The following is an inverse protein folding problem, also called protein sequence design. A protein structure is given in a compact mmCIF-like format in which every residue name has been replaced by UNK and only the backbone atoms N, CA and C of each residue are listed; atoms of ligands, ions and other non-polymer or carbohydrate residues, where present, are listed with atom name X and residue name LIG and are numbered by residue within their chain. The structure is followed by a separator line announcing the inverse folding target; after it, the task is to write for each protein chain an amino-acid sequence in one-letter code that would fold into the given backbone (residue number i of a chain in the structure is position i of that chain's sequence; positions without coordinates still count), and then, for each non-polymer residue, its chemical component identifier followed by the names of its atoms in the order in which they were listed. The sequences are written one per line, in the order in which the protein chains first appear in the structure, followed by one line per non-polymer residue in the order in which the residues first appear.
data_IF_605601387269
#
_entry.id   IF_605601387269
#
_cell.length_a   1.000
_cell.length_b   1.000
_cell.length_c   1.000
_cell.angle_alpha   90.00
_cell.angle_beta   90.00
_cell.angle_gamma   90.00
#
_symmetry.space_group_name_H-M   'P 1'
#
loop_
_entity.id
_entity.type
_entity.pdbx_description
1 polymer ?
#
# COMPACT_ATOMS: atom_id res chain seq x y z
N UNK A 1 19.71 -48.83 18.08
CA UNK A 1 19.39 -49.70 16.52
C UNK A 1 18.09 -49.89 16.58
N UNK A 2 17.35 -50.70 17.43
CA UNK A 2 15.86 -51.27 17.69
C UNK A 2 14.86 -49.83 17.53
N UNK A 3 15.29 -49.04 18.54
CA UNK A 3 14.83 -47.59 18.36
C UNK A 3 14.47 -46.77 16.67
N UNK A 4 15.99 -46.72 16.53
CA UNK A 4 16.39 -46.09 15.42
C UNK A 4 15.59 -46.74 13.70
N UNK A 5 15.13 -47.89 14.16
CA UNK A 5 14.74 -48.54 12.61
C UNK A 5 13.56 -48.68 13.02
N UNK A 6 13.12 -48.58 13.97
CA UNK A 6 10.97 -48.06 14.27
C UNK A 6 11.13 -46.65 13.81
N UNK A 7 11.76 -45.59 14.15
CA UNK A 7 11.52 -44.30 13.87
C UNK A 7 12.15 -44.53 12.18
N UNK A 8 12.66 -45.09 11.51
CA UNK A 8 12.47 -44.45 10.59
C UNK A 8 11.72 -45.87 9.23
N UNK A 9 11.28 -46.70 10.23
CA UNK A 9 10.08 -47.49 9.37
C UNK A 9 8.71 -46.60 9.77
N UNK A 10 8.25 -45.85 10.54
CA UNK A 10 7.31 -44.73 10.78
C UNK A 10 7.39 -43.37 10.08
N UNK A 11 8.42 -43.10 9.65
CA UNK A 11 8.98 -42.22 8.56
C UNK A 11 8.66 -42.91 6.89
N UNK A 12 8.92 -43.79 6.96
CA UNK A 12 8.75 -44.40 5.54
C UNK A 12 7.34 -44.96 5.47
N UNK A 13 6.42 -45.30 6.16
CA UNK A 13 4.82 -45.41 6.09
C UNK A 13 4.15 -44.35 6.00
N UNK A 14 5.14 -42.81 7.10
CA UNK A 14 4.59 -41.57 6.64
C UNK A 14 4.31 -41.47 5.39
N UNK A 15 5.54 -41.17 4.96
CA UNK A 15 5.94 -40.99 3.78
C UNK A 15 5.18 -41.98 2.66
N UNK A 16 5.33 -43.08 2.17
CA UNK A 16 4.22 -43.81 1.21
C UNK A 16 2.55 -43.20 1.33
N UNK A 17 1.97 -43.01 2.71
CA UNK A 17 0.98 -41.99 2.91
C UNK A 17 0.54 -41.55 2.45
N UNK A 18 1.56 -40.62 2.67
CA UNK A 18 1.48 -38.77 1.82
C UNK A 18 1.73 -38.84 0.61
N UNK A 19 2.42 -39.73 -0.25
CA UNK A 19 2.50 -39.96 -1.60
C UNK A 19 0.90 -40.16 -1.86
N UNK A 20 1.05 -41.23 -1.47
CA UNK A 20 -0.85 -41.99 -2.16
C UNK A 20 -1.49 -41.17 -1.65
N UNK A 21 -2.23 -40.21 -1.02
CA UNK A 21 -2.53 -39.25 -0.81
C UNK A 21 -2.80 -38.24 -1.88
N UNK A 22 -1.17 -37.71 -2.28
CA UNK A 22 -0.76 -36.82 -3.21
C UNK A 22 -1.34 -37.37 -4.83
N UNK A 23 -1.35 -38.92 -5.02
CA UNK A 23 -1.49 -38.62 -6.51
C UNK A 23 -2.97 -38.85 -6.53
N UNK A 24 -4.14 -39.65 -5.40
CA UNK A 24 -4.85 -39.15 -5.33
C UNK A 24 -5.75 -37.63 -5.48
N UNK A 25 -5.27 -36.53 -5.59
CA UNK A 25 -5.41 -35.64 -5.22
C UNK A 25 -4.75 -34.70 -6.69
N UNK A 26 -4.02 -35.49 -7.49
CA UNK A 26 -3.80 -35.05 -8.54
C UNK A 26 -5.06 -35.82 -9.63
N UNK A 27 -5.29 -36.86 -9.26
CA UNK A 27 -6.75 -37.16 -10.63
C UNK A 27 -8.23 -36.28 -10.13
N UNK A 28 -8.24 -35.74 -8.93
CA UNK A 28 -9.35 -34.51 -8.61
C UNK A 28 -9.08 -33.56 -9.12
N UNK A 29 -7.80 -32.71 -9.90
CA UNK A 29 -7.25 -31.57 -9.29
C UNK A 29 -7.87 -31.14 -11.10
N UNK A 30 -8.20 -31.75 -12.19
CA UNK A 30 -8.69 -31.21 -13.15
C UNK A 30 -10.19 -30.79 -12.94
N UNK A 31 -11.02 -31.50 -11.80
CA UNK A 31 -12.60 -31.18 -11.59
C UNK A 31 -12.51 -29.99 -10.96
N UNK A 32 -11.61 -29.94 -9.69
CA UNK A 32 -11.36 -28.90 -8.86
C UNK A 32 -11.23 -27.29 -10.16
N UNK A 33 -10.33 -27.55 -11.17
CA UNK A 33 -10.20 -26.05 -11.47
C UNK A 33 -11.16 -25.98 -12.47
N UNK A 34 -11.68 -27.30 -13.03
CA UNK A 34 -13.24 -26.82 -14.17
C UNK A 34 -13.75 -26.05 -12.86
N UNK A 35 -14.61 -26.28 -11.70
CA UNK A 35 -15.35 -26.09 -11.00
C UNK A 35 -15.07 -24.87 -10.69
N UNK A 36 -14.15 -23.95 -10.22
CA UNK A 36 -13.34 -22.53 -9.90
C UNK A 36 -13.18 -22.88 -8.54
N UNK A 37 -12.25 -21.77 -8.14
CA UNK A 37 -11.77 -21.42 -6.59
C UNK A 37 -13.18 -21.03 -5.54
N UNK A 38 -14.22 -20.45 -6.51
CA UNK A 38 -14.88 -19.59 -5.61
C UNK A 38 -16.37 -20.94 -5.35
N UNK A 39 -16.31 -21.81 -6.19
CA UNK A 39 -17.65 -22.49 -5.88
C UNK A 39 -16.62 -24.11 -5.25
N UNK A 40 -15.51 -23.88 -4.35
CA UNK A 40 -15.24 -25.24 -3.75
C UNK A 40 -15.43 -25.60 -2.62
N UNK A 41 -15.85 -26.97 -1.71
CA UNK A 41 -16.34 -27.05 -1.08
C UNK A 41 -15.27 -28.24 -0.70
N UNK A 42 -14.12 -27.95 0.07
CA UNK A 42 -13.51 -28.89 1.39
C UNK A 42 -13.55 -29.63 2.40
N UNK A 43 -15.08 -28.87 3.20
CA UNK A 43 -15.17 -29.03 4.39
C UNK A 43 -14.82 -30.44 4.77
N UNK A 44 -15.03 -31.78 3.94
CA UNK A 44 -14.77 -32.90 4.07
C UNK A 44 -13.34 -33.41 4.06
N UNK A 45 -11.58 -32.42 4.37
CA UNK A 45 -10.84 -33.07 4.42
C UNK A 45 -10.40 -32.27 5.68
N UNK A 46 -8.89 -33.08 6.25
CA UNK A 46 -8.65 -32.08 7.20
C UNK A 46 -7.84 -30.89 6.77
N UNK A 47 -7.67 -30.50 8.12
CA UNK A 47 -6.73 -28.83 7.73
C UNK A 47 -5.65 -28.93 6.63
N UNK A 48 -4.66 -30.45 6.91
CA UNK A 48 -3.37 -30.28 6.30
C UNK A 48 -3.86 -31.00 4.74
N UNK A 49 -4.49 -31.68 4.73
CA UNK A 49 -5.26 -32.27 3.81
C UNK A 49 -5.67 -30.86 2.84
N UNK A 50 -6.52 -29.98 3.31
CA UNK A 50 -6.86 -28.61 2.49
C UNK A 50 -5.90 -27.72 2.14
N UNK A 51 -4.94 -27.46 2.85
CA UNK A 51 -3.85 -26.76 2.31
C UNK A 51 -3.00 -27.29 1.27
N UNK A 52 -2.86 -28.46 1.24
CA UNK A 52 -1.91 -28.91 0.23
C UNK A 52 -2.46 -29.39 -0.79
N UNK A 53 -3.96 -29.42 -0.66
CA UNK A 53 -4.91 -29.10 -1.81
C UNK A 53 -4.55 -28.38 -2.77
N UNK A 54 -5.17 -26.77 -1.75
CA UNK A 54 -5.03 -25.45 -2.04
C UNK A 54 -3.90 -25.34 -3.06
N UNK A 55 -2.44 -25.51 -2.23
CA UNK A 55 -1.45 -25.13 -2.92
C UNK A 55 -1.29 -25.85 -4.33
N UNK A 56 -1.54 -27.30 -4.49
CA UNK A 56 -1.37 -27.33 -5.37
C UNK A 56 -2.29 -26.79 -6.46
N UNK A 57 -3.39 -26.87 -5.89
CA UNK A 57 -4.10 -26.18 -6.85
C UNK A 57 -3.87 -24.65 -7.68
N UNK A 58 -3.40 -24.09 -6.48
CA UNK A 58 -2.81 -22.76 -7.15
C UNK A 58 -1.25 -22.54 -8.21
N UNK A 59 -0.30 -23.86 -7.33
CA UNK A 59 0.45 -24.03 -8.66
C UNK A 59 0.11 -24.30 -10.56
N UNK A 60 -0.93 -25.34 -9.79
CA UNK A 60 -1.61 -25.38 -11.06
C UNK A 60 -2.21 -24.14 -11.98
N UNK A 61 -2.95 -23.34 -11.29
CA UNK A 61 -3.19 -21.91 -11.94
C UNK A 61 -1.93 -21.19 -12.31
N UNK A 62 -1.00 -20.77 -11.63
CA UNK A 62 0.17 -20.43 -11.69
C UNK A 62 0.77 -20.75 -12.93
N UNK A 63 0.71 -22.02 -12.79
CA UNK A 63 1.61 -22.70 -14.17
C UNK A 63 0.44 -22.43 -16.38
N UNK A 64 -0.82 -22.28 -15.37
CA UNK A 64 -1.42 -21.99 -16.73
C UNK A 64 -1.67 -20.36 -16.94
N UNK A 65 -0.69 -19.44 -16.06
CA UNK A 65 -0.45 -17.98 -16.25
C UNK A 65 -1.61 -17.47 -15.43
N UNK A 66 -2.70 -17.93 -14.67
CA UNK A 66 -3.67 -17.09 -14.66
C UNK A 66 -3.42 -16.94 -12.96
N UNK A 67 -2.56 -15.91 -12.86
CA UNK A 67 -1.87 -15.64 -11.58
C UNK A 67 -2.95 -14.87 -10.56
N UNK A 68 -3.86 -14.13 -11.27
CA UNK A 68 -5.26 -13.91 -9.99
C UNK A 68 -5.61 -14.58 -9.27
N UNK A 69 -5.98 -16.08 -10.10
CA UNK A 69 -6.26 -17.34 -8.91
C UNK A 69 -5.60 -17.70 -8.31
N UNK A 70 -4.21 -18.00 -8.64
CA UNK A 70 -3.12 -18.55 -7.78
C UNK A 70 -2.87 -17.87 -6.49
N UNK A 71 -2.58 -16.17 -6.49
CA UNK A 71 -3.18 -15.48 -5.29
C UNK A 71 -4.25 -15.49 -4.37
N UNK A 72 -5.61 -15.94 -5.20
CA UNK A 72 -6.68 -16.47 -3.86
C UNK A 72 -6.35 -17.29 -3.70
N UNK A 73 -6.07 -18.71 -4.62
CA UNK A 73 -5.67 -19.95 -3.63
C UNK A 73 -4.94 -19.71 -2.64
N UNK A 74 -3.70 -19.43 -2.44
CA UNK A 74 -2.37 -19.24 -1.90
C UNK A 74 -2.83 -18.26 -0.22
N UNK A 75 -3.75 -17.44 -0.81
CA UNK A 75 -4.36 -16.76 0.45
C UNK A 75 -5.63 -17.85 0.83
N UNK A 76 -6.18 -18.48 0.64
CA UNK A 76 -7.17 -19.74 1.01
C UNK A 76 -6.75 -20.44 1.86
N UNK A 77 -5.35 -20.61 1.02
CA UNK A 77 -4.48 -21.75 1.76
C UNK A 77 -3.66 -21.45 2.80
N UNK A 78 -3.64 -20.15 3.24
CA UNK A 78 -2.42 -19.26 4.42
C UNK A 78 -1.06 -19.74 3.97
N UNK A 79 -0.86 -19.77 2.37
CA UNK A 79 0.36 -20.29 1.95
C UNK A 79 1.11 -18.54 2.59
N UNK A 80 2.30 -18.49 3.18
CA UNK A 80 3.22 -17.19 3.16
C UNK A 80 4.19 -17.51 1.68
N UNK A 81 4.83 -18.32 1.75
CA UNK A 81 5.66 -18.77 1.44
C UNK A 81 5.29 -18.66 0.00
N UNK A 82 4.53 -19.32 -0.81
CA UNK A 82 4.20 -19.43 -2.15
C UNK A 82 3.65 -17.69 -2.33
N UNK A 83 2.97 -17.05 -2.08
CA UNK A 83 2.69 -15.88 -1.84
C UNK A 83 4.04 -14.97 -2.06
N UNK A 84 5.05 -15.14 -1.02
CA UNK A 84 6.55 -13.92 -0.91
C UNK A 84 6.82 -14.88 -2.40
N UNK A 85 6.95 -16.06 -2.62
CA UNK A 85 7.16 -16.32 -4.23
C UNK A 85 7.15 -15.43 -5.61
N UNK A 86 5.87 -15.62 -4.98
CA UNK A 86 4.84 -14.59 -6.27
C UNK A 86 5.50 -13.09 -6.23
N UNK A 87 5.48 -12.43 -5.30
CA UNK A 87 6.05 -11.23 -4.92
C UNK A 87 7.35 -11.36 -5.95
N UNK A 88 8.75 -12.33 -5.09
CA UNK A 88 9.34 -11.85 -5.69
C UNK A 88 9.63 -12.10 -7.44
N UNK A 89 8.92 -12.95 -7.97
CA UNK A 89 8.51 -13.11 -9.39
C UNK A 89 7.94 -11.53 -9.96
N UNK A 90 7.05 -11.50 -9.26
CA UNK A 90 6.56 -9.99 -10.03
C UNK A 90 7.96 -8.82 -9.61
N UNK A 91 8.35 -8.75 -9.11
CA UNK A 91 9.53 -8.01 -8.44
C UNK A 91 10.30 -7.74 -9.37
N UNK A 92 11.20 -8.82 -9.79
CA UNK A 92 12.11 -9.91 -10.89
C UNK A 92 11.36 -9.20 -12.14
N UNK A 93 10.35 -9.07 -12.53
CA UNK A 93 9.75 -8.94 -14.23
C UNK A 93 9.35 -7.09 -13.99
N UNK A 94 9.44 -6.76 -13.07
CA UNK A 94 9.47 -4.91 -12.48
C UNK A 94 7.62 -4.42 -12.45
N UNK A 95 6.70 -5.82 -12.13
CA UNK A 95 5.67 -5.47 -11.78
C UNK A 95 5.39 -5.10 -10.37
N UNK A 96 5.62 -3.81 -9.69
CA UNK A 96 6.10 -3.77 -8.57
C UNK A 96 4.53 -3.76 -7.89
N UNK A 97 4.00 -3.16 -8.12
CA UNK A 97 2.25 -3.15 -7.75
C UNK A 97 1.87 -4.45 -7.61
N UNK A 98 2.08 -5.41 -8.45
CA UNK A 98 1.89 -7.14 -7.88
C UNK A 98 2.56 -7.39 -6.84
N UNK A 99 3.87 -7.14 -6.76
CA UNK A 99 4.80 -7.69 -5.58
C UNK A 99 4.59 -7.13 -4.64
N UNK A 100 3.84 -5.74 -4.71
CA UNK A 100 3.39 -5.17 -3.35
C UNK A 100 2.18 -5.95 -2.11
N UNK A 101 1.46 -6.17 -3.52
CA UNK A 101 0.19 -6.76 -3.32
C UNK A 101 0.12 -8.13 -2.79
N UNK A 102 1.54 -9.17 -3.24
CA UNK A 102 1.62 -10.42 -2.61
C UNK A 102 2.63 -10.76 -1.99
N UNK A 103 3.59 -9.22 -1.26
CA UNK A 103 3.85 -9.24 -0.18
C UNK A 103 3.25 -8.68 0.57
N UNK A 104 2.45 -8.00 0.98
CA UNK A 104 1.36 -7.13 1.88
C UNK A 104 0.57 -8.83 2.26
N UNK A 105 -0.33 -9.39 1.50
CA UNK A 105 -1.00 -11.03 1.48
C UNK A 105 -0.48 -11.57 2.30
N UNK A 106 1.10 -12.35 1.83
CA UNK A 106 2.05 -13.01 2.77
C UNK A 106 2.68 -12.22 4.06
N UNK A 107 2.04 -10.93 4.90
CA UNK A 107 2.41 -10.35 5.80
C UNK A 107 4.31 -10.03 5.60
N UNK A 108 4.46 -10.15 4.35
CA UNK A 108 6.50 -9.80 4.29
C UNK A 108 6.78 -8.19 4.23
N UNK A 109 6.79 -7.93 5.56
CA UNK A 109 7.39 -6.66 6.05
C UNK A 109 8.65 -6.07 5.51
N UNK A 110 9.51 -7.28 5.83
CA UNK A 110 10.74 -6.95 4.72
C UNK A 110 10.68 -6.58 3.48
N UNK A 111 10.38 -7.63 2.71
CA UNK A 111 10.38 -7.50 1.53
C UNK A 111 9.88 -6.40 1.05
N UNK A 112 8.79 -6.08 1.83
CA UNK A 112 7.74 -4.16 1.54
C UNK A 112 9.05 -3.59 1.84
N UNK A 113 9.47 -3.27 2.69
CA UNK A 113 10.55 -2.52 3.23
C UNK A 113 11.43 -2.78 1.63
N UNK A 114 12.59 -3.63 1.58
CA UNK A 114 13.56 -3.91 0.62
C UNK A 114 12.84 -2.82 -0.64
N UNK A 115 11.46 -3.48 -0.88
CA UNK A 115 11.48 -3.12 -2.41
C UNK A 115 10.69 -1.36 -2.27
N UNK A 116 10.57 -1.12 -1.53
CA UNK A 116 10.72 0.32 -1.12
C UNK A 116 11.75 1.17 -1.39
N UNK A 117 12.49 0.86 -0.70
CA UNK A 117 13.52 1.39 -1.02
C UNK A 117 14.35 1.28 -2.41
N UNK A 118 14.18 0.27 -2.76
CA UNK A 118 14.09 -0.30 -4.61
C UNK A 118 13.79 0.75 -5.21
N UNK A 119 12.67 0.79 -4.84
CA UNK A 119 11.14 2.23 -5.72
C UNK A 119 12.00 3.62 -5.65
N UNK A 120 12.51 3.45 -4.80
CA UNK A 120 13.02 5.38 -4.29
C UNK A 120 13.91 5.11 -5.27
N UNK A 121 15.02 4.55 -4.91
CA UNK A 121 16.41 4.94 -5.84
C UNK A 121 16.03 4.27 -7.07
N UNK A 122 15.37 4.25 -7.80
CA UNK A 122 14.31 3.84 -9.31
C UNK A 122 13.50 5.50 -9.11
N UNK A 123 13.20 6.11 -8.77
CA UNK A 123 12.77 7.34 -8.51
C UNK A 123 10.89 6.86 -8.62
N UNK A 124 10.76 5.57 -8.29
CA UNK A 124 8.84 4.93 -8.37
C UNK A 124 8.64 5.75 -7.09
N UNK A 125 8.72 6.68 -6.77
CA UNK A 125 7.81 7.12 -5.06
C UNK A 125 6.73 7.04 -5.11
N UNK A 126 5.73 6.85 -5.73
CA UNK A 126 4.30 6.29 -5.49
C UNK A 126 4.46 4.74 -4.92
N UNK A 127 5.23 4.23 -5.53
CA UNK A 127 5.53 2.55 -5.52
C UNK A 127 5.93 2.59 -4.16
N UNK A 128 7.13 2.86 -3.77
CA UNK A 128 8.32 3.56 -2.07
C UNK A 128 6.79 3.84 -1.17
N UNK A 129 6.21 4.69 -1.45
CA UNK A 129 4.91 5.61 -0.58
C UNK A 129 4.38 4.59 -0.14
N UNK A 130 3.68 3.78 -1.26
CA UNK A 130 2.34 2.55 -0.87
C UNK A 130 3.26 1.42 -0.22
N UNK A 131 4.59 0.97 -0.41
CA UNK A 131 5.25 0.13 0.36
C UNK A 131 5.76 0.95 2.04
N UNK A 132 6.00 1.87 2.00
CA UNK A 132 6.26 1.85 3.80
C UNK A 132 4.73 2.42 4.40
N UNK A 133 3.90 2.93 3.60
CA UNK A 133 2.62 3.16 4.45
C UNK A 133 2.07 1.50 4.50
N UNK A 134 1.92 0.42 4.05
CA UNK A 134 1.45 -0.88 4.59
C UNK A 134 2.83 -1.29 5.63
N UNK A 135 3.89 -0.99 5.88
CA UNK A 135 4.31 -1.36 6.98
C UNK A 135 4.93 -0.32 7.93
N UNK A 136 4.09 0.83 7.66
CA UNK A 136 3.44 1.97 8.77
C UNK A 136 5.28 2.59 8.91
N UNK A 137 6.35 2.59 8.04
CA UNK A 137 7.42 3.22 8.68
C UNK A 137 7.16 4.69 8.10
N UNK A 138 6.88 4.96 9.08
CA UNK A 138 7.03 6.92 9.32
C UNK A 138 8.25 7.37 9.17
N UNK A 139 9.58 7.00 9.60
CA UNK A 139 10.65 7.82 9.35
C UNK A 139 11.12 7.65 7.80
N UNK A 140 10.77 6.51 7.79
CA UNK A 140 11.02 6.29 5.71
C UNK A 140 10.22 7.08 5.15
N UNK A 141 9.01 7.23 5.24
CA UNK A 141 7.89 8.16 4.46
C UNK A 141 8.41 9.39 5.08
N UNK A 142 8.82 10.01 5.79
CA UNK A 142 9.19 11.17 6.18
C UNK A 142 10.99 11.56 5.47
N UNK A 143 11.69 10.15 5.36
CA UNK A 143 12.83 10.42 4.95
C UNK A 143 12.69 11.11 2.92
N UNK A 144 11.84 10.51 2.77
CA UNK A 144 11.07 10.43 1.14
C UNK A 144 10.50 11.56 0.80
N UNK A 145 9.69 12.31 2.09
CA UNK A 145 9.10 13.47 1.70
C UNK A 145 9.89 14.81 2.02
N UNK A 146 10.81 14.45 2.93
CA UNK A 146 12.26 15.62 2.43
C UNK A 146 12.98 16.01 1.37
N UNK A 147 13.47 14.32 0.83
CA UNK A 147 13.98 14.33 -0.62
C UNK A 147 12.74 14.68 -1.93
N UNK A 148 11.42 15.05 -1.80
CA UNK A 148 10.54 15.37 -2.29
C UNK A 148 10.37 17.02 -2.10
N UNK A 149 10.26 17.34 -0.94
CA UNK A 149 10.95 18.87 -0.46
C UNK A 149 11.83 19.13 -1.42
N UNK A 150 12.87 18.34 -1.36
CA UNK A 150 14.64 19.42 -2.15
C UNK A 150 14.15 20.04 -3.75
N UNK A 151 13.25 18.22 -3.88
CA UNK A 151 13.12 18.65 -5.36
C UNK A 151 12.01 19.48 -5.85
N UNK A 152 11.92 19.70 -5.12
CA UNK A 152 10.20 20.72 -5.20
C UNK A 152 9.14 19.99 -5.85
N UNK A 153 8.71 18.93 -5.70
CA UNK A 153 7.75 18.04 -5.50
C UNK A 153 6.37 18.09 -4.59
N UNK A 154 5.79 19.38 -4.58
CA UNK A 154 5.35 19.73 -3.62
C UNK A 154 3.93 18.87 -3.43
N UNK A 155 3.68 18.46 -4.43
CA UNK A 155 2.17 17.24 -4.21
C UNK A 155 2.32 16.37 -3.84
N UNK A 156 3.36 15.19 -4.13
CA UNK A 156 3.98 14.38 -3.33
C UNK A 156 4.27 14.07 -2.22
N UNK A 157 5.03 15.22 -1.52
CA UNK A 157 5.89 15.74 -0.31
C UNK A 157 4.16 15.99 0.51
N UNK A 158 2.92 16.35 -0.09
CA UNK A 158 2.19 16.63 0.46
C UNK A 158 1.12 15.61 0.81
N UNK A 159 1.26 14.72 -0.15
CA UNK A 159 0.32 12.74 0.09
C UNK A 159 1.42 12.33 0.97
N UNK A 160 2.49 12.32 1.10
CA UNK A 160 4.14 11.68 1.79
C UNK A 160 3.41 12.08 3.28
N UNK A 161 3.24 13.16 3.78
CA UNK A 161 2.88 13.72 5.22
C UNK A 161 1.78 13.69 5.50
N UNK A 162 0.74 13.75 4.41
CA UNK A 162 -0.57 13.14 4.94
C UNK A 162 -0.49 11.98 5.38
N UNK A 163 0.03 11.09 4.77
CA UNK A 163 0.51 9.41 5.30
C UNK A 163 0.99 9.62 6.52
N UNK A 164 2.20 9.94 6.75
CA UNK A 164 2.87 9.87 8.09
C UNK A 164 2.46 10.46 9.25
N UNK A 165 0.98 11.48 8.74
CA UNK A 165 0.47 12.55 10.33
C UNK A 165 1.49 13.62 10.37
N UNK A 166 2.43 14.12 9.69
CA UNK A 166 3.29 14.47 10.06
C UNK A 166 2.86 16.15 10.06
N UNK A 167 2.10 16.47 10.48
CA UNK A 167 1.76 18.22 10.63
C UNK A 167 2.44 19.40 10.71
N UNK A 168 3.59 19.31 11.10
CA UNK A 168 4.67 20.14 10.98
C UNK A 168 5.40 19.72 10.06
N UNK A 169 5.49 19.37 8.91
CA UNK A 169 6.43 19.59 7.73
C UNK A 169 5.11 19.83 7.00
N UNK A 170 4.05 19.36 6.66
CA UNK A 170 2.96 20.13 6.20
C UNK A 170 3.25 21.74 6.75
N UNK A 171 2.88 21.96 7.62
CA UNK A 171 3.04 23.25 8.12
C UNK A 171 4.42 24.13 7.16
N UNK A 172 5.17 23.64 7.87
CA UNK A 172 6.54 24.46 7.10
C UNK A 172 6.70 24.25 5.46
N UNK A 173 6.15 23.14 4.87
CA UNK A 173 5.66 23.17 3.52
C UNK A 173 4.75 24.34 2.64
N UNK A 174 3.68 24.84 3.61
CA UNK A 174 2.61 25.75 3.48
C UNK A 174 3.47 26.82 3.17
N UNK A 175 4.17 27.15 4.36
CA UNK A 175 5.19 28.44 4.53
C UNK A 175 5.88 28.69 2.81
N UNK A 176 6.54 27.40 2.68
CA UNK A 176 7.50 27.69 1.21
C UNK A 176 6.69 28.01 -0.24
N UNK A 177 5.61 27.21 -0.03
CA UNK A 177 4.93 27.74 -0.83
C UNK A 177 4.11 28.88 -0.98
N UNK A 178 3.68 29.81 0.12
CA UNK A 178 3.78 30.87 0.22
C UNK A 178 4.78 32.03 -0.58
N UNK A 179 5.81 31.54 0.17
CA UNK A 179 6.99 32.65 -0.71
C UNK A 179 6.83 32.01 -2.32
N UNK A 180 6.77 30.98 -2.91
CA UNK A 180 7.18 30.46 -3.67
C UNK A 180 5.80 30.80 -4.81
N UNK A 181 5.10 31.34 -4.26
CA UNK A 181 3.26 32.01 -4.76
C UNK A 181 2.70 31.16 -5.30
N UNK A 182 2.98 29.74 -4.68
CA UNK A 182 2.09 28.21 -5.45
C UNK A 182 1.21 28.64 -4.50
N UNK A 183 0.46 29.50 -4.11
CA UNK A 183 -0.76 29.20 -3.35
C UNK A 183 -1.93 28.19 -3.18
N UNK A 184 -2.36 27.77 -4.47
CA UNK A 184 -2.89 26.58 -4.06
C UNK A 184 -2.28 25.10 -3.14
N UNK A 185 -1.00 25.12 -3.78
CA UNK A 185 -0.24 23.83 -2.69
C UNK A 185 -0.08 24.43 -1.48
N UNK A 186 0.17 25.65 -1.29
CA UNK A 186 0.15 26.37 -0.10
C UNK A 186 -1.31 25.81 0.66
N UNK A 187 -2.13 25.81 0.58
CA UNK A 187 -3.73 26.21 1.13
C UNK A 187 -3.81 24.46 1.26
N UNK A 188 -3.44 23.60 0.28
CA UNK A 188 -3.54 22.10 0.32
C UNK A 188 -2.64 21.41 1.62
N UNK A 189 -1.65 22.29 1.81
CA UNK A 189 -0.58 21.77 3.16
C UNK A 189 -1.13 22.65 4.03
N UNK A 190 -1.81 23.70 4.37
CA UNK A 190 -2.16 24.03 5.58
C UNK A 190 -3.62 23.53 6.41
N UNK A 191 -4.35 23.29 4.85
CA UNK A 191 -5.10 22.31 5.01
C UNK A 191 -5.28 20.99 5.68
N UNK A 192 -4.15 20.36 5.01
CA UNK A 192 -3.91 19.11 5.65
C UNK A 192 -3.16 19.27 6.88
N UNK A 193 -2.42 20.01 7.23
CA UNK A 193 -1.92 20.31 8.81
C UNK A 193 -2.96 20.74 9.68
N UNK A 194 -3.96 20.87 8.95
CA UNK A 194 -5.49 21.77 10.09
C UNK A 194 -4.69 23.52 11.01
N UNK A 195 -3.81 23.86 10.16
CA UNK A 195 -3.13 24.82 10.45
C UNK A 195 -3.99 26.18 10.22
N UNK A 196 -4.69 26.93 11.26
CA UNK A 196 -5.57 27.52 10.68
C UNK A 196 -5.03 28.87 10.76
N UNK A 197 -3.44 29.35 11.81
CA UNK A 197 -2.76 30.41 11.63
C UNK A 197 -2.13 30.64 9.91
N UNK A 198 -1.71 29.70 9.58
CA UNK A 198 -1.34 29.40 8.57
C UNK A 198 -2.22 29.70 7.27
N UNK A 199 -3.70 29.16 7.53
CA UNK A 199 -4.59 29.33 6.54
C UNK A 199 -5.10 31.18 6.24
N UNK A 200 -5.04 31.31 7.32
CA UNK A 200 -5.32 33.02 7.64
C UNK A 200 -4.44 33.33 6.93
N UNK A 201 -3.24 33.19 7.60
CA UNK A 201 -2.09 34.44 6.71
C UNK A 201 -1.72 34.01 5.26
N UNK A 202 -2.14 32.49 4.55
CA UNK A 202 -2.46 32.70 3.83
C UNK A 202 -3.41 33.33 2.68
N UNK A 203 -4.54 33.82 3.43
CA UNK A 203 -5.84 34.35 3.00
C UNK A 203 -5.11 35.84 2.79
N UNK A 204 -4.22 36.47 3.92
CA UNK A 204 -3.76 38.22 3.71
C UNK A 204 -3.01 38.26 2.35
N UNK A 205 -1.93 37.14 2.20
CA UNK A 205 -1.04 37.38 1.23
C UNK A 205 -2.15 37.08 -0.25
N UNK A 206 -2.35 36.16 -0.70
CA UNK A 206 -3.78 36.56 -1.02
C UNK A 206 -5.04 37.63 -1.80
N UNK A 207 -5.05 38.02 -0.57
CA UNK A 207 -5.87 39.00 -0.67
C UNK A 207 -5.05 40.52 -1.28
N UNK A 208 -3.62 40.48 -0.30
CA UNK A 208 -2.75 41.70 -0.70
C UNK A 208 -2.25 41.41 -2.71
N UNK A 209 -2.05 40.44 -3.12
CA UNK A 209 -1.91 39.68 -4.69
C UNK A 209 -3.20 39.99 -4.95
N UNK A 210 -4.19 40.02 -4.72
CA UNK A 210 -5.78 40.23 -6.00
C UNK A 210 -6.46 39.08 -5.89
N UNK A 211 -5.90 38.18 -5.32
CA UNK A 211 -6.31 36.33 -5.52
C UNK A 211 -7.93 36.29 -4.44
N UNK A 212 -8.61 37.43 -4.71
CA UNK A 212 -10.22 36.72 -3.19
C UNK A 212 -10.80 35.96 -3.20
N UNK A 213 -10.88 34.85 -4.71
CA UNK A 213 -11.70 33.47 -4.09
C UNK A 213 -10.46 32.70 -3.23
N UNK A 214 -9.57 32.45 -3.50
CA UNK A 214 -8.77 31.51 -2.83
C UNK A 214 -8.42 31.93 -1.55
N UNK A 215 -8.36 33.82 -1.17
CA UNK A 215 -8.20 34.31 0.38
C UNK A 215 -9.54 33.90 0.80
N UNK A 216 -10.69 33.91 0.27
CA UNK A 216 -12.06 33.54 0.58
C UNK A 216 -12.07 32.07 1.59
N UNK A 217 -12.11 31.33 0.95
CA UNK A 217 -11.62 29.70 0.77
C UNK A 217 -10.79 29.45 2.10
N UNK A 218 -9.47 30.86 1.76
CA UNK A 218 -8.32 30.01 3.13
C UNK A 218 -8.86 30.59 4.76
N UNK A 219 -9.81 31.83 4.53
CA UNK A 219 -10.22 31.89 5.31
C UNK A 219 -11.45 31.58 6.38
N UNK A 220 -12.07 30.82 5.06
CA UNK A 220 -13.33 29.91 5.77
C UNK A 220 -13.06 28.53 6.09
N UNK A 221 -11.91 28.28 5.70
CA UNK A 221 -11.68 26.83 6.34
C UNK A 221 -10.41 27.22 7.53
N UNK A 222 -10.16 28.56 7.89
CA UNK A 222 -9.22 28.65 9.23
C UNK A 222 -10.38 29.25 9.93
N UNK A 223 -11.81 29.03 9.88
CA UNK A 223 -12.84 29.72 10.87
C UNK A 223 -12.32 31.36 10.64
N UNK A 224 -11.85 32.16 10.84
CA UNK A 224 -11.83 33.29 10.49
C UNK A 224 -12.87 34.44 10.21
N UNK A 225 -13.87 34.21 10.82
CA UNK A 225 -15.57 35.19 10.29
C UNK A 225 -14.91 36.34 10.43
N UNK A 226 -14.19 37.39 10.76
CA UNK A 226 -13.95 38.72 10.88
C UNK A 226 -13.70 39.27 9.10
N UNK A 227 -12.10 38.22 9.01
CA UNK A 227 -12.09 38.41 7.72
C UNK A 227 -13.25 38.57 6.81
N UNK A 228 -13.99 37.37 6.86
CA UNK A 228 -15.07 36.71 5.66
C UNK A 228 -16.05 38.08 5.58
N UNK A 229 -16.38 38.30 6.53
CA UNK A 229 -17.33 39.50 6.66
C UNK A 229 -17.16 40.87 6.14
N UNK A 230 -15.22 41.12 6.36
CA UNK A 230 -14.74 42.48 5.99
C UNK A 230 -15.37 42.10 4.38
N UNK A 231 -14.67 41.11 3.61
CA UNK A 231 -14.66 40.65 2.28
C UNK A 231 -15.99 40.65 1.69
N UNK A 232 -16.82 39.89 2.23
CA UNK A 232 -17.99 40.39 2.22
C UNK A 232 -19.05 42.40 1.94
N UNK A 233 -18.52 42.49 2.68
CA UNK A 233 -18.95 44.15 2.71
C UNK A 233 -17.77 44.98 1.83
N UNK A 234 -17.05 44.92 1.35
CA UNK A 234 -15.73 45.34 0.71
C UNK A 234 -15.96 44.67 -0.40
N UNK A 235 -16.11 44.02 -0.79
CA UNK A 235 -15.58 43.06 -2.51
C UNK A 235 -17.40 42.14 -2.51
N UNK A 236 -18.21 41.71 -1.76
CA UNK A 236 -19.34 40.83 -2.85
C UNK A 236 -20.17 41.16 -3.89
N UNK A 237 -19.72 42.39 -4.64
CA UNK A 237 -20.36 42.15 -5.75
C UNK A 237 -18.99 42.06 -6.73
N UNK A 238 -17.87 41.89 -6.65
CA UNK A 238 -16.89 42.06 -7.53
C UNK A 238 -16.62 40.35 -7.82
N UNK A 239 -17.31 39.43 -7.27
CA UNK A 239 -16.35 37.96 -7.22
C UNK A 239 -17.91 36.86 -8.07
#
# INVERSE_FOLDING_TARGET
MVDEIVEHNEQFFADEANKRQLDNLRRILPVLLEKGVDNLNLTMFDPATKVKLLETLGDEYYRKGQTDLAIKVYVLAGSREKLQKLGKYYDGVGQVTQAINCYRLASDENSLLSLGHKCLENGHIKDAMSAFVLVNDVDALNKVGEDCLVKERWEIAIEIFKASGNTTRLAELGKRCVETREYDIAFQAFEAAADKDGLSALGDVCLADGKFELAQRAYRTAGNDTMLQFLAENFGKKV
#
